data_IF_149595618345
#
_entry.id   IF_149595618345
#
_cell.length_a   1.000
_cell.length_b   1.000
_cell.length_c   1.000
_cell.angle_alpha   90.00
_cell.angle_beta   90.00
_cell.angle_gamma   90.00
#
_symmetry.space_group_name_H-M   'P 1'
#
loop_
_entity.id
_entity.type
_entity.pdbx_description
1 polymer ?
#
# COMPACT_ATOMS: atom_id res chain seq x y z
N UNK A 1 20.97 21.39 -4.28
CA UNK A 1 21.33 22.48 -4.08
C UNK A 1 20.71 23.28 -3.77
N UNK A 2 19.72 23.82 -4.52
CA UNK A 2 18.36 24.83 -4.11
C UNK A 2 17.91 24.97 -3.06
N UNK A 3 17.44 23.23 -2.24
CA UNK A 3 16.44 23.66 -1.08
C UNK A 3 17.13 23.85 0.21
N UNK A 4 18.67 23.49 0.04
CA UNK A 4 19.40 23.33 1.26
C UNK A 4 19.61 24.95 1.57
N UNK A 5 20.33 25.84 0.03
CA UNK A 5 20.53 26.86 -0.09
C UNK A 5 19.26 27.65 0.93
N UNK A 6 18.29 27.62 0.20
CA UNK A 6 16.88 27.93 0.80
C UNK A 6 16.36 27.90 2.04
N UNK A 7 16.68 26.58 3.13
CA UNK A 7 16.54 26.03 4.03
C UNK A 7 17.43 27.23 4.97
N UNK A 8 18.63 27.45 4.63
CA UNK A 8 19.86 27.99 5.08
C UNK A 8 19.45 29.53 5.25
N UNK A 9 18.93 30.09 4.07
CA UNK A 9 18.56 31.69 4.27
C UNK A 9 17.56 31.98 5.15
N UNK A 10 16.46 30.96 5.28
CA UNK A 10 15.15 30.84 6.29
C UNK A 10 15.99 30.31 7.70
N UNK A 11 17.05 29.98 8.17
CA UNK A 11 17.65 29.90 9.34
C UNK A 11 18.29 31.21 9.71
N UNK A 12 18.76 31.68 8.53
CA UNK A 12 19.64 33.14 9.18
C UNK A 12 18.46 34.16 9.01
N UNK A 13 17.19 34.32 8.43
CA UNK A 13 16.03 35.10 8.82
C UNK A 13 15.48 34.86 10.17
N UNK A 14 15.40 33.85 10.33
CA UNK A 14 14.78 33.06 11.48
C UNK A 14 15.67 33.50 12.96
N UNK A 15 16.69 33.68 12.99
CA UNK A 15 18.08 33.82 13.73
C UNK A 15 18.21 35.94 13.61
N UNK A 16 17.86 36.31 12.52
CA UNK A 16 17.63 38.35 12.24
C UNK A 16 16.65 38.59 12.77
N UNK A 17 15.18 37.91 12.92
CA UNK A 17 13.86 38.36 13.16
C UNK A 17 13.71 37.29 14.52
N UNK A 18 14.04 37.24 15.67
CA UNK A 18 13.80 36.40 16.46
C UNK A 18 12.77 36.67 17.08
N UNK A 19 12.08 35.35 17.67
CA UNK A 19 10.68 35.83 18.08
C UNK A 19 9.61 35.98 16.94
N UNK A 20 9.67 36.22 15.71
CA UNK A 20 8.17 35.95 14.76
C UNK A 20 8.13 34.47 14.10
N UNK A 21 6.92 34.18 14.59
CA UNK A 21 6.83 32.88 14.15
C UNK A 21 6.35 32.50 13.10
N UNK A 22 6.09 33.22 12.31
CA UNK A 22 5.37 33.09 10.69
C UNK A 22 7.22 32.67 9.92
N UNK A 23 7.94 33.49 10.60
CA UNK A 23 9.07 33.23 10.29
C UNK A 23 10.09 31.58 10.51
N UNK A 24 10.02 31.58 11.80
CA UNK A 24 9.84 29.62 11.88
C UNK A 24 9.73 28.76 11.13
N UNK A 25 8.04 29.22 11.38
CA UNK A 25 7.05 28.38 10.92
C UNK A 25 7.40 27.71 9.49
N UNK A 26 7.92 29.03 8.43
CA UNK A 26 8.69 29.21 7.22
C UNK A 26 10.01 28.26 7.27
N UNK A 27 10.66 28.46 8.31
CA UNK A 27 11.97 27.68 8.22
C UNK A 27 11.68 26.32 9.07
N UNK A 28 11.02 25.97 9.41
CA UNK A 28 9.99 24.33 10.20
C UNK A 28 9.50 24.00 8.06
N UNK A 29 8.98 24.28 7.77
CA UNK A 29 8.47 24.05 7.01
C UNK A 29 9.40 23.66 5.57
N UNK A 30 10.22 24.54 5.73
CA UNK A 30 11.90 24.09 4.97
C UNK A 30 12.36 23.13 5.11
N UNK A 31 12.82 22.66 6.54
CA UNK A 31 13.14 21.55 7.05
C UNK A 31 12.52 20.87 6.64
N UNK A 32 11.16 20.20 7.13
CA UNK A 32 10.29 18.99 6.51
C UNK A 32 10.68 18.73 5.16
N UNK A 33 10.50 19.99 4.21
CA UNK A 33 10.94 19.58 2.49
C UNK A 33 12.12 18.61 2.72
N UNK A 34 13.04 19.37 3.29
CA UNK A 34 14.16 19.11 2.95
C UNK A 34 14.44 17.80 3.66
N UNK A 35 14.03 17.50 4.56
CA UNK A 35 14.10 15.78 4.87
C UNK A 35 13.37 14.65 3.93
N UNK A 36 12.81 14.88 2.75
CA UNK A 36 12.14 14.18 1.97
C UNK A 36 13.22 13.77 1.03
N UNK A 37 14.13 14.50 0.70
CA UNK A 37 15.27 14.78 -0.53
C UNK A 37 16.82 14.77 0.27
N UNK A 38 17.22 14.12 1.21
CA UNK A 38 18.18 14.09 2.13
C UNK A 38 18.36 12.80 2.24
N UNK A 39 19.71 12.14 2.15
CA UNK A 39 19.96 10.91 2.77
C UNK A 39 20.04 11.20 4.58
N UNK A 40 19.79 9.48 4.66
CA UNK A 40 19.76 9.07 6.31
C UNK A 40 20.34 10.54 7.26
N UNK A 41 21.60 10.38 7.33
CA UNK A 41 22.21 11.94 8.10
C UNK A 41 21.99 13.37 8.20
N UNK A 42 21.46 13.47 6.83
CA UNK A 42 20.63 14.77 6.88
C UNK A 42 19.27 15.03 6.94
N UNK A 43 18.44 13.91 6.63
CA UNK A 43 17.22 13.82 7.14
C UNK A 43 17.41 13.66 8.81
N UNK A 44 18.36 12.88 9.48
CA UNK A 44 18.28 12.81 10.92
C UNK A 44 18.67 14.14 11.69
N UNK A 45 19.84 14.92 11.25
CA UNK A 45 20.02 16.30 11.70
C UNK A 45 19.01 17.29 11.29
N UNK A 46 18.31 17.16 10.37
CA UNK A 46 16.78 18.05 10.05
C UNK A 46 16.29 17.49 10.65
N UNK A 47 15.86 16.80 11.02
CA UNK A 47 14.70 16.22 12.18
C UNK A 47 15.13 16.62 13.97
N UNK A 48 16.94 16.93 13.77
CA UNK A 48 16.77 17.09 15.44
C UNK A 48 16.50 18.50 15.62
N UNK A 49 16.82 19.58 14.34
CA UNK A 49 16.85 20.81 13.92
C UNK A 49 14.90 21.39 14.21
N UNK A 50 14.30 20.30 13.58
CA UNK A 50 12.89 20.59 13.85
C UNK A 50 12.34 20.12 15.47
N UNK A 51 13.13 19.12 15.81
CA UNK A 51 12.96 19.07 17.38
C UNK A 51 12.98 19.92 18.71
N UNK A 52 14.32 20.85 18.09
CA UNK A 52 14.32 21.59 18.90
C UNK A 52 13.47 23.31 18.42
N UNK A 53 12.96 23.06 17.52
CA UNK A 53 12.47 24.57 17.26
C UNK A 53 10.76 23.95 17.70
N UNK A 54 10.57 22.70 17.80
CA UNK A 54 8.94 22.28 18.47
C UNK A 54 9.08 22.48 20.12
N UNK A 55 9.95 22.30 20.31
CA UNK A 55 10.47 22.50 21.53
C UNK A 55 10.27 24.03 22.60
N UNK A 56 11.13 24.97 21.41
CA UNK A 56 10.76 26.30 22.06
C UNK A 56 9.61 27.06 21.63
N UNK A 57 9.18 26.02 20.50
CA UNK A 57 7.67 27.03 19.81
C UNK A 57 6.67 25.88 19.98
N UNK A 58 6.57 24.83 21.31
CA UNK A 58 5.57 23.82 21.94
C UNK A 58 4.11 24.11 21.54
N UNK A 59 3.49 25.22 21.93
CA UNK A 59 2.34 26.35 21.53
C UNK A 59 1.93 26.17 20.35
N UNK A 60 2.69 26.41 19.22
CA UNK A 60 2.51 25.93 18.10
C UNK A 60 2.12 24.98 17.00
N UNK A 61 1.27 24.37 16.70
CA UNK A 61 0.63 23.28 16.43
C UNK A 61 0.94 22.96 14.96
N UNK A 62 1.58 24.37 14.20
CA UNK A 62 1.70 23.96 12.83
C UNK A 62 3.31 23.06 12.56
N UNK A 63 3.90 24.06 13.49
CA UNK A 63 6.01 23.65 13.62
C UNK A 63 5.63 22.30 14.39
N UNK A 64 4.94 22.34 15.57
CA UNK A 64 4.87 20.06 15.70
C UNK A 64 4.52 19.52 14.55
N UNK A 65 3.85 19.73 13.94
CA UNK A 65 3.40 18.98 12.37
C UNK A 65 4.36 19.03 12.00
N UNK A 66 5.66 19.87 11.35
CA UNK A 66 6.29 19.68 10.63
C UNK A 66 7.41 19.01 11.27
N UNK A 67 7.33 19.26 12.65
CA UNK A 67 8.48 18.24 13.05
C UNK A 67 7.99 16.34 13.10
N UNK A 68 6.60 16.14 13.25
CA UNK A 68 6.02 14.92 13.04
C UNK A 68 6.40 14.43 11.24
N UNK A 69 5.86 15.33 10.18
CA UNK A 69 6.11 15.23 9.38
C UNK A 69 7.59 14.67 8.90
N UNK A 70 8.53 15.95 9.55
CA UNK A 70 10.02 14.92 9.44
C UNK A 70 10.52 13.76 10.12
N UNK A 71 9.98 13.40 11.21
CA UNK A 71 9.77 12.11 11.72
C UNK A 71 9.44 11.42 11.04
N UNK A 72 8.34 11.38 10.50
CA UNK A 72 7.71 10.28 9.28
C UNK A 72 8.30 9.90 8.03
N UNK A 73 9.07 11.15 7.37
CA UNK A 73 9.73 11.28 6.33
C UNK A 73 11.21 10.50 6.35
N UNK A 74 11.85 10.43 8.04
CA UNK A 74 12.85 10.18 8.46
C UNK A 74 12.72 8.03 8.51
N UNK A 75 11.73 7.82 8.88
CA UNK A 75 11.28 6.73 9.36
C UNK A 75 11.20 5.79 7.93
N UNK A 76 10.69 6.52 6.91
CA UNK A 76 10.84 5.55 5.69
C UNK A 76 11.72 4.93 4.92
N UNK A 77 13.00 5.84 5.12
CA UNK A 77 14.49 5.51 5.05
C UNK A 77 15.72 4.64 5.35
N UNK A 78 14.43 5.04 6.82
CA UNK A 78 15.45 4.02 8.51
C UNK A 78 15.76 2.65 7.99
N UNK A 79 16.17 1.43 8.53
CA UNK A 79 16.20 0.41 9.27
C UNK A 79 14.92 0.06 10.07
N UNK A 80 14.48 -0.92 10.33
CA UNK A 80 13.21 -1.27 11.00
C UNK A 80 13.81 -0.95 12.93
N UNK A 81 15.30 -1.29 13.09
CA UNK A 81 15.22 -0.28 14.77
C UNK A 81 15.16 0.90 14.75
N UNK A 82 15.36 1.68 13.70
CA UNK A 82 15.62 3.41 13.46
C UNK A 82 14.20 3.79 13.15
N UNK A 83 13.84 3.12 12.51
CA UNK A 83 12.18 3.15 11.99
C UNK A 83 10.76 3.29 13.68
N UNK A 84 11.24 2.14 13.86
CA UNK A 84 10.72 2.08 16.04
C UNK A 84 11.07 2.77 16.28
N UNK A 85 12.29 3.15 16.94
CA UNK A 85 12.93 5.05 17.47
C UNK A 85 12.11 5.65 16.92
N UNK A 86 11.77 6.20 15.74
CA UNK A 86 11.62 7.40 15.00
C UNK A 86 10.15 7.26 15.28
N UNK A 87 9.50 5.83 15.37
CA UNK A 87 7.93 6.00 15.39
C UNK A 87 7.61 6.27 16.88
N UNK A 88 7.86 5.42 18.05
CA UNK A 88 7.61 5.94 18.98
C UNK A 88 7.91 7.36 19.46
N UNK A 89 8.85 7.77 18.67
CA UNK A 89 8.74 9.73 19.13
C UNK A 89 7.71 10.54 18.47
N UNK A 90 7.27 9.85 17.45
CA UNK A 90 5.71 10.32 16.82
C UNK A 90 4.76 9.76 18.05
N UNK A 91 4.76 8.71 18.40
CA UNK A 91 3.79 8.09 19.45
C UNK A 91 3.84 9.62 21.21
N UNK A 92 4.68 9.77 21.34
CA UNK A 92 4.88 10.83 21.94
C UNK A 92 4.51 12.24 21.61
N UNK A 93 4.70 12.28 20.27
CA UNK A 93 3.82 13.91 19.75
C UNK A 93 2.72 13.91 19.77
N UNK A 94 1.68 12.84 18.94
CA UNK A 94 0.32 12.95 18.89
C UNK A 94 -0.15 12.69 20.42
N UNK A 95 1.06 11.88 21.68
CA UNK A 95 0.31 11.54 22.53
C UNK A 95 -0.08 13.06 23.13
N UNK A 96 0.86 14.10 23.61
CA UNK A 96 1.30 15.21 23.91
C UNK A 96 0.06 15.88 23.24
N UNK A 97 0.01 16.40 21.85
CA UNK A 97 -1.05 16.75 20.82
C UNK A 97 -1.91 16.12 20.88
N UNK A 98 -2.70 15.31 21.84
CA UNK A 98 -3.62 14.65 21.93
C UNK A 98 -5.09 15.74 20.87
N UNK A 99 -5.37 14.96 19.68
CA UNK A 99 -7.02 15.78 19.10
C UNK A 99 -6.48 16.74 18.31
N UNK A 100 -4.76 16.39 17.73
CA UNK A 100 -4.72 17.34 16.24
C UNK A 100 -4.65 15.95 15.34
N UNK A 101 -5.57 16.09 14.41
CA UNK A 101 -5.81 14.73 13.99
C UNK A 101 -4.46 14.50 12.59
N UNK A 102 -4.26 15.88 12.12
CA UNK A 102 -2.85 15.54 11.30
C UNK A 102 -1.97 15.14 11.76
N UNK A 103 -1.26 15.34 13.11
CA UNK A 103 0.19 15.19 13.85
C UNK A 103 -0.25 13.29 14.32
N UNK A 104 -1.94 13.24 14.10
CA UNK A 104 -2.05 11.34 14.76
C UNK A 104 -1.96 11.14 13.11
N UNK A 105 -2.23 11.42 12.01
CA UNK A 105 -2.02 10.49 11.15
C UNK A 105 -1.04 10.44 10.37
N UNK A 106 0.46 11.22 10.42
CA UNK A 106 1.32 11.26 10.56
C UNK A 106 2.05 9.99 11.43
N UNK A 107 1.81 9.45 12.75
CA UNK A 107 2.20 8.73 13.45
C UNK A 107 1.61 7.07 12.79
N UNK A 108 0.08 7.35 12.28
CA UNK A 108 -0.76 6.53 11.62
C UNK A 108 0.13 5.92 10.33
N UNK A 109 0.67 6.96 9.41
CA UNK A 109 1.78 6.45 8.09
C UNK A 109 2.75 5.90 8.74
N UNK A 110 3.55 6.19 9.92
CA UNK A 110 4.52 5.60 10.13
C UNK A 110 4.13 3.85 10.68
N UNK A 111 3.28 3.84 11.06
CA UNK A 111 2.55 2.46 11.64
C UNK A 111 3.07 1.83 10.58
N UNK A 112 1.58 2.28 9.26
CA UNK A 112 2.11 1.53 8.28
C UNK A 112 3.14 0.84 7.62
N UNK A 113 4.33 1.71 7.23
CA UNK A 113 5.47 1.68 6.73
C UNK A 113 6.18 0.56 7.52
N UNK A 114 5.94 0.64 8.85
CA UNK A 114 6.68 0.02 10.20
C UNK A 114 5.95 -1.63 9.89
N UNK A 115 4.85 -1.64 9.30
CA UNK A 115 4.37 -3.22 9.71
C UNK A 115 4.43 -3.74 8.13
N UNK A 116 4.80 -3.01 7.57
CA UNK A 116 5.77 -3.50 5.66
C UNK A 116 6.65 -4.54 6.08
N UNK A 117 7.49 -4.39 6.35
CA UNK A 117 8.99 -4.87 6.93
C UNK A 117 9.36 -5.74 8.26
N UNK A 118 8.26 -5.71 9.33
CA UNK A 118 7.53 -6.30 10.39
C UNK A 118 7.60 -7.78 10.03
N UNK A 119 8.53 -8.42 11.25
CA UNK A 119 7.51 -9.90 11.09
C UNK A 119 6.30 -9.97 11.58
N UNK A 120 5.94 -11.02 11.65
CA UNK A 120 3.86 -11.20 11.97
C UNK A 120 3.25 -10.65 13.25
N UNK A 121 4.20 -11.19 14.34
CA UNK A 121 3.85 -10.78 15.67
C UNK A 121 4.00 -9.06 15.94
N UNK A 122 4.62 -8.75 15.44
CA UNK A 122 5.32 -7.24 15.66
C UNK A 122 4.67 -6.57 14.62
N UNK A 123 4.01 -6.74 13.42
CA UNK A 123 3.02 -6.17 12.55
C UNK A 123 1.30 -6.27 13.13
N UNK A 124 1.18 -7.11 13.89
CA UNK A 124 0.03 -7.52 14.69
C UNK A 124 0.13 -6.58 15.90
N UNK A 125 0.88 -6.39 16.62
CA UNK A 125 1.19 -5.49 17.54
C UNK A 125 0.99 -3.86 16.62
N UNK A 126 1.58 -3.48 15.72
CA UNK A 126 1.69 -2.66 14.97
C UNK A 126 0.09 -1.76 14.50
N UNK A 127 -0.50 -3.24 14.06
CA UNK A 127 -1.88 -2.59 13.38
C UNK A 127 -3.09 -2.84 14.48
N UNK A 128 -2.57 -3.33 15.66
CA UNK A 128 -3.61 -3.56 17.01
C UNK A 128 -3.39 -1.60 17.24
N UNK A 129 -2.02 -1.20 17.46
CA UNK A 129 -2.11 0.54 17.44
C UNK A 129 -2.94 1.25 16.82
N UNK A 130 -3.16 0.76 15.50
CA UNK A 130 -3.79 1.72 14.46
C UNK A 130 -5.36 1.13 14.41
N UNK A 131 -6.02 0.10 15.39
CA UNK A 131 -7.12 -0.14 15.52
C UNK A 131 -7.46 1.03 16.53
N UNK A 132 -6.82 0.97 17.89
CA UNK A 132 -6.82 1.90 18.78
C UNK A 132 -7.05 3.67 18.17
N UNK A 133 -6.34 3.74 17.07
CA UNK A 133 -6.11 5.32 16.73
C UNK A 133 -7.45 5.10 16.35
N UNK A 134 -7.65 4.18 15.00
CA UNK A 134 -9.56 4.33 14.13
C UNK A 134 -10.54 4.72 15.16
N UNK A 135 -10.56 3.72 15.98
CA UNK A 135 -10.93 3.83 17.24
C UNK A 135 -11.56 5.18 17.93
N UNK A 136 -10.49 5.62 18.46
CA UNK A 136 -10.39 7.52 19.07
C UNK A 136 -10.58 7.83 18.15
N UNK A 137 -10.32 7.91 16.69
CA UNK A 137 -10.68 9.54 15.84
C UNK A 137 -11.74 8.84 15.38
N UNK A 138 -12.95 8.17 15.66
CA UNK A 138 -13.74 7.95 14.54
C UNK A 138 -14.72 8.91 13.49
N UNK A 139 -14.46 8.45 12.64
CA UNK A 139 -15.23 9.62 11.60
C UNK A 139 -13.91 10.13 10.60
N UNK A 140 -12.80 10.21 10.64
CA UNK A 140 -11.42 10.40 10.30
C UNK A 140 -11.40 9.25 9.42
N UNK A 141 -11.43 9.47 7.80
CA UNK A 141 -11.63 8.34 7.11
C UNK A 141 -10.06 8.47 6.76
N UNK A 142 -9.38 9.34 6.88
CA UNK A 142 -7.81 9.21 6.50
C UNK A 142 -6.60 8.28 7.40
N UNK A 143 -7.28 8.25 8.90
CA UNK A 143 -6.93 7.55 9.87
C UNK A 143 -7.51 5.63 9.85
N UNK A 144 -8.38 5.93 9.24
CA UNK A 144 -9.17 4.27 9.05
C UNK A 144 -8.79 4.03 7.73
N UNK A 145 -8.17 4.68 6.64
CA UNK A 145 -7.46 4.13 5.87
C UNK A 145 -6.32 3.57 6.07
N UNK A 146 -5.15 4.56 6.64
CA UNK A 146 -4.08 3.60 7.50
C UNK A 146 -4.17 3.03 7.82
N UNK A 147 -5.22 2.55 8.86
CA UNK A 147 -5.92 0.91 9.79
C UNK A 147 -5.91 0.20 8.60
N UNK A 148 -6.36 0.37 7.89
CA UNK A 148 -7.14 -0.49 6.29
C UNK A 148 -5.74 -1.22 5.64
N UNK A 149 -4.43 -0.22 5.23
CA UNK A 149 -3.58 -0.46 5.10
C UNK A 149 -2.76 -1.57 5.44
N UNK A 150 -2.32 -1.26 7.05
CA UNK A 150 -1.81 -1.95 8.24
C UNK A 150 -2.48 -3.35 7.46
N UNK A 151 -3.76 -3.38 7.93
CA UNK A 151 -4.39 -4.85 7.82
C UNK A 151 -4.27 -5.63 6.16
N UNK A 152 -3.48 -4.53 5.07
CA UNK A 152 -3.32 -5.53 4.08
C UNK A 152 -1.94 -6.11 4.24
N UNK A 153 -1.30 -4.89 4.94
CA UNK A 153 0.85 -6.13 5.26
C UNK A 153 0.32 -6.76 5.78
N UNK A 154 -0.20 -6.84 6.75
CA UNK A 154 -0.41 -7.89 8.38
C UNK A 154 -1.13 -9.20 7.12
N UNK A 155 -2.11 -8.81 6.47
CA UNK A 155 -2.29 -9.87 5.53
C UNK A 155 -1.70 -10.78 3.96
N UNK A 156 -0.87 -9.83 4.43
CA UNK A 156 -0.24 -10.69 2.95
C UNK A 156 1.03 -11.89 3.47
N UNK A 157 1.61 -11.40 5.01
CA UNK A 157 2.59 -12.31 5.49
C UNK A 157 2.00 -13.44 6.17
N UNK A 158 0.96 -13.04 7.17
CA UNK A 158 -0.08 -14.30 7.61
C UNK A 158 -0.56 -15.76 7.32
N UNK A 159 -0.46 -16.98 7.93
CA UNK A 159 -1.53 -17.86 7.95
C UNK A 159 -2.75 -17.41 7.00
N UNK A 160 -3.44 -18.69 6.83
CA UNK A 160 -4.76 -18.70 6.20
C UNK A 160 -5.61 -18.06 7.26
N UNK A 161 -5.62 -18.27 8.35
CA UNK A 161 -6.57 -17.75 9.34
C UNK A 161 -6.22 -16.62 10.14
N UNK A 162 -5.22 -15.89 10.02
CA UNK A 162 -4.67 -14.51 10.36
C UNK A 162 -5.21 -13.61 9.42
N UNK A 163 -4.89 -14.30 7.95
CA UNK A 163 -5.39 -13.44 6.88
C UNK A 163 -7.13 -13.08 6.97
N UNK A 164 -7.77 -14.56 6.99
CA UNK A 164 -8.97 -13.89 7.18
C UNK A 164 -9.70 -13.04 8.29
N UNK A 165 -8.95 -13.08 8.92
CA UNK A 165 -9.69 -11.97 10.40
C UNK A 165 -8.79 -11.09 9.89
N UNK A 166 -7.54 -10.60 8.94
CA UNK A 166 -7.82 -9.69 8.59
C UNK A 166 -8.39 -8.99 7.59
N UNK A 167 -9.01 -9.93 6.92
CA UNK A 167 -10.09 -9.61 5.51
C UNK A 167 -11.14 -9.10 6.39
N UNK A 168 -11.89 -9.99 7.18
CA UNK A 168 -13.16 -9.58 7.85
C UNK A 168 -13.07 -8.30 8.60
N UNK A 169 -12.00 -8.30 9.15
CA UNK A 169 -11.84 -6.46 9.70
C UNK A 169 -11.86 -5.45 8.72
N UNK A 170 -11.08 -5.69 7.71
CA UNK A 170 -11.48 -4.99 6.60
C UNK A 170 -12.95 -4.76 6.18
N UNK A 171 -13.85 -5.75 5.78
CA UNK A 171 -14.85 -6.16 5.62
C UNK A 171 -15.90 -5.34 6.72
N UNK A 172 -15.53 -5.44 7.88
CA UNK A 172 -16.27 -4.73 8.58
C UNK A 172 -16.29 -3.17 8.51
N UNK A 173 -14.82 -2.04 8.65
CA UNK A 173 -14.38 -1.15 7.93
C UNK A 173 -14.77 -0.57 6.70
N UNK A 174 -15.10 -1.21 5.72
CA UNK A 174 -15.42 -0.83 4.50
C UNK A 174 -16.98 -0.56 4.62
N UNK A 175 -18.11 -1.61 4.92
CA UNK A 175 -19.16 -1.12 5.89
C UNK A 175 -19.02 0.07 6.63
N UNK A 176 -18.46 0.30 7.01
CA UNK A 176 -18.47 1.33 7.94
C UNK A 176 -18.15 2.51 7.42
N UNK A 177 -17.13 2.30 6.94
CA UNK A 177 -16.38 3.80 5.59
C UNK A 177 -17.17 3.25 4.79
N UNK A 178 -18.52 3.17 4.06
CA UNK A 178 -19.37 3.18 2.51
C UNK A 178 -18.92 4.39 1.70
N UNK A 179 -18.35 3.67 0.72
CA UNK A 179 -18.37 4.85 -0.02
C UNK A 179 -16.65 5.41 -0.67
N UNK A 180 -15.76 5.05 0.45
CA UNK A 180 -14.37 5.13 0.55
C UNK A 180 -13.63 4.54 -0.52
N UNK A 181 -13.26 5.05 -1.00
CA UNK A 181 -12.71 3.87 -2.05
C UNK A 181 -11.32 3.52 -2.36
N UNK A 182 -10.19 3.94 -0.99
CA UNK A 182 -9.66 3.75 0.00
C UNK A 182 -9.09 2.46 0.44
N UNK A 183 -10.28 2.52 1.68
CA UNK A 183 -10.86 1.51 2.27
C UNK A 183 -11.20 0.16 1.45
N UNK A 184 -12.20 0.63 0.40
CA UNK A 184 -12.41 -0.75 -0.05
C UNK A 184 -11.58 -1.25 -1.38
N UNK A 185 -10.39 -0.43 -1.53
CA UNK A 185 -9.35 -0.53 -2.44
C UNK A 185 -7.96 -1.85 -1.68
N UNK A 186 -8.50 -1.36 -0.04
CA UNK A 186 -7.54 -1.89 0.59
C UNK A 186 -8.69 -3.28 0.95
N UNK A 187 -9.80 -3.64 1.18
CA UNK A 187 -10.61 -4.68 1.57
C UNK A 187 -10.03 -5.96 0.38
N UNK A 188 -10.49 -5.32 -1.15
CA UNK A 188 -9.98 -5.97 -2.58
C UNK A 188 -8.80 -6.69 -2.34
N UNK A 189 -7.49 -5.92 -1.74
CA UNK A 189 -6.40 -6.23 -1.82
C UNK A 189 -5.68 -7.00 -0.42
N UNK A 190 -6.69 -7.12 0.77
CA UNK A 190 -6.77 -8.46 1.97
C UNK A 190 -7.37 -9.55 0.81
N UNK A 191 -8.23 -9.21 -0.26
CA UNK A 191 -9.44 -10.21 -0.51
C UNK A 191 -8.18 -11.37 -1.68
N UNK A 192 -7.14 -10.33 -2.11
CA UNK A 192 -6.18 -10.74 -3.10
C UNK A 192 -5.08 -11.80 -2.59
N UNK A 193 -5.13 -11.35 -1.14
CA UNK A 193 -3.68 -12.14 -0.59
C UNK A 193 -4.53 -13.00 -0.08
N UNK A 194 -5.62 -13.08 0.39
CA UNK A 194 -6.33 -13.90 0.94
C UNK A 194 -6.60 -15.32 -0.14
N UNK A 195 -6.92 -15.28 -1.50
CA UNK A 195 -6.91 -16.08 -2.52
C UNK A 195 -5.79 -16.93 -3.41
N UNK A 196 -4.49 -16.17 -2.75
CA UNK A 196 -3.29 -16.79 -3.06
C UNK A 196 -2.80 -17.93 -1.57
N UNK A 197 -3.72 -17.80 -0.91
CA UNK A 197 -3.62 -18.94 0.46
C UNK A 197 -4.60 -19.88 0.69
N UNK A 198 -5.78 -19.37 0.15
CA UNK A 198 -6.83 -20.38 0.33
C UNK A 198 -6.85 -21.72 -0.83
N UNK A 199 -7.36 -22.43 -0.67
CA UNK A 199 -7.72 -24.04 -1.87
C UNK A 199 -9.01 -23.28 -2.36
N UNK A 200 -9.26 -23.88 -3.40
CA UNK A 200 -10.02 -23.25 -5.10
C UNK A 200 -11.62 -22.74 -4.53
N UNK A 201 -12.24 -23.01 -3.10
CA UNK A 201 -13.50 -22.98 -2.83
C UNK A 201 -13.29 -21.35 -1.92
N UNK A 202 -12.14 -21.75 -1.12
CA UNK A 202 -11.89 -20.39 -0.27
C UNK A 202 -11.77 -19.13 -1.41
N UNK A 203 -11.12 -19.82 -2.60
CA UNK A 203 -10.70 -18.11 -3.18
C UNK A 203 -11.83 -18.03 -4.78
N UNK A 204 -12.87 -18.87 -4.81
CA UNK A 204 -14.19 -18.72 -5.36
C UNK A 204 -14.96 -17.54 -4.60
N UNK A 205 -15.17 -17.87 -3.57
CA UNK A 205 -15.93 -16.80 -2.36
C UNK A 205 -15.24 -15.50 -2.15
N UNK A 206 -13.79 -15.36 -2.45
CA UNK A 206 -13.23 -13.95 -2.33
C UNK A 206 -13.14 -13.52 -3.28
N UNK A 207 -13.30 -14.04 -4.87
CA UNK A 207 -13.49 -13.77 -5.81
C UNK A 207 -14.74 -12.96 -6.45
N UNK A 208 -16.04 -13.81 -5.59
CA UNK A 208 -17.13 -13.74 -5.44
C UNK A 208 -17.64 -12.19 -4.46
N UNK A 209 -17.05 -12.02 -3.80
CA UNK A 209 -16.81 -10.84 -3.11
C UNK A 209 -16.31 -9.72 -3.77
N UNK A 210 -14.62 -9.74 -4.17
CA UNK A 210 -14.36 -8.94 -5.38
C UNK A 210 -15.14 -8.37 -6.63
N UNK A 211 -15.96 -9.37 -7.29
CA UNK A 211 -17.23 -8.99 -8.14
C UNK A 211 -17.82 -8.45 -7.90
N UNK A 212 -18.61 -8.02 -6.41
CA UNK A 212 -19.17 -7.20 -6.06
C UNK A 212 -18.72 -6.23 -5.63
N UNK A 213 -17.38 -5.83 -5.57
CA UNK A 213 -16.95 -4.77 -5.18
C UNK A 213 -17.22 -3.85 -6.25
N UNK A 214 -16.18 -4.49 -7.88
CA UNK A 214 -16.05 -4.41 -8.76
C UNK A 214 -17.28 -3.97 -9.38
N UNK A 215 -18.43 -4.38 -9.35
CA UNK A 215 -19.46 -3.83 -9.27
C UNK A 215 -20.00 -2.46 -8.70
N UNK A 216 -19.80 -2.27 -7.16
CA UNK A 216 -20.30 -0.96 -6.62
C UNK A 216 -18.94 0.31 -7.13
N UNK A 217 -17.68 -0.93 -7.63
CA UNK A 217 -16.55 1.00 -7.87
C UNK A 217 -16.03 0.61 -9.56
N UNK A 218 -16.74 0.60 -10.05
CA UNK A 218 -16.69 0.21 -11.46
C UNK A 218 -15.91 1.33 -12.52
N UNK A 219 -15.85 2.23 -11.75
CA UNK A 219 -14.90 2.76 -12.53
C UNK A 219 -13.24 3.19 -11.95
N UNK A 220 -13.35 2.75 -10.74
CA UNK A 220 -12.24 2.52 -9.53
C UNK A 220 -11.01 1.71 -10.18
N UNK A 221 -10.15 1.93 -11.44
CA UNK A 221 -9.56 0.60 -12.30
C UNK A 221 -8.84 -0.45 -11.11
N UNK A 222 -7.80 -0.15 -9.90
CA UNK A 222 -7.40 -0.53 -9.02
C UNK A 222 -8.38 -1.53 -8.48
N UNK A 223 -9.45 -1.20 -8.37
CA UNK A 223 -10.60 -2.60 -7.68
C UNK A 223 -10.77 -3.26 -8.97
N UNK A 224 -10.72 -2.83 -9.74
CA UNK A 224 -11.45 -3.92 -11.06
C UNK A 224 -9.86 -4.63 -10.81
N UNK A 225 -8.41 -3.53 -10.59
CA UNK A 225 -7.61 -5.09 -10.67
C UNK A 225 -7.62 -5.66 -9.86
N UNK A 226 -7.46 -5.35 -8.89
CA UNK A 226 -7.28 -6.36 -7.53
C UNK A 226 -8.43 -7.63 -7.86
N UNK A 227 -9.66 -7.46 -8.86
CA UNK A 227 -10.59 -8.57 -9.01
C UNK A 227 -10.07 -9.51 -9.97
N UNK A 228 -9.51 -8.90 -11.32
CA UNK A 228 -8.39 -9.47 -12.08
C UNK A 228 -7.72 -10.53 -11.90
N UNK A 229 -6.56 -10.12 -10.26
CA UNK A 229 -5.77 -10.63 -9.62
C UNK A 229 -6.19 -11.67 -8.70
N UNK A 230 -7.12 -11.35 -8.50
CA UNK A 230 -8.31 -12.47 -7.60
C UNK A 230 -8.27 -14.20 -8.35
N UNK A 231 -9.07 -13.63 -10.06
CA UNK A 231 -9.23 -14.53 -10.95
C UNK A 231 -8.15 -15.02 -11.07
N UNK A 232 -6.94 -14.65 -11.64
CA UNK A 232 -5.56 -15.20 -11.70
C UNK A 232 -5.57 -16.16 -10.78
N UNK A 233 -5.36 -15.55 -9.18
CA UNK A 233 -5.13 -17.09 -7.94
C UNK A 233 -6.19 -17.86 -8.26
N UNK A 234 -7.34 -17.75 -8.47
CA UNK A 234 -8.49 -18.69 -8.69
C UNK A 234 -7.67 -19.67 -9.47
N UNK A 235 -7.89 -18.93 -11.07
CA UNK A 235 -7.68 -20.02 -11.82
C UNK A 235 -5.88 -21.18 -11.85
N UNK A 236 -5.41 -20.37 -11.17
CA UNK A 236 -4.10 -21.26 -10.74
C UNK A 236 -4.61 -22.87 -10.10
N UNK A 237 -5.39 -22.61 -8.92
CA UNK A 237 -5.88 -24.12 -8.40
C UNK A 237 -7.01 -25.09 -9.43
N UNK A 238 -7.50 -24.03 -10.12
CA UNK A 238 -9.12 -24.87 -11.06
C UNK A 238 -8.70 -26.01 -11.79
N UNK A 239 -9.43 -26.67 -12.24
CA UNK A 239 -9.29 -28.04 -13.19
C UNK A 239 -9.76 -27.29 -14.26
N UNK A 240 -9.11 -28.36 -15.49
CA UNK A 240 -9.34 -27.86 -16.70
C UNK A 240 -10.81 -27.57 -16.84
N UNK A 241 -11.92 -27.63 -16.64
CA UNK A 241 -13.06 -27.43 -16.79
C UNK A 241 -13.93 -26.35 -16.09
N UNK A 242 -12.97 -26.25 -14.87
CA UNK A 242 -14.14 -24.21 -14.51
C UNK A 242 -12.63 -23.69 -15.13
N UNK A 243 -11.60 -23.64 -15.34
CA UNK A 243 -10.68 -22.25 -15.64
C UNK A 243 -11.06 -21.62 -16.73
N UNK A 244 -11.86 -22.59 -17.60
CA UNK A 244 -12.48 -21.48 -19.09
C UNK A 244 -13.60 -20.31 -18.41
N UNK A 245 -14.30 -20.50 -17.75
CA UNK A 245 -14.53 -19.23 -17.24
C UNK A 245 -14.08 -17.99 -16.35
N UNK A 246 -13.25 -18.75 -15.79
CA UNK A 246 -12.32 -17.70 -15.11
C UNK A 246 -11.43 -16.84 -16.09
N UNK A 247 -10.71 -17.31 -17.34
CA UNK A 247 -10.34 -17.27 -18.81
C UNK A 247 -11.26 -15.92 -19.29
N UNK A 248 -12.03 -16.53 -19.39
CA UNK A 248 -13.59 -15.44 -20.22
C UNK A 248 -13.73 -14.28 -19.63
N UNK A 249 -13.56 -14.34 -17.86
CA UNK A 249 -13.57 -12.83 -17.13
C UNK A 249 -12.71 -12.48 -17.51
N UNK A 250 -11.54 -12.85 -17.39
CA UNK A 250 -9.94 -11.98 -17.68
C UNK A 250 -9.95 -11.41 -18.76
N UNK A 251 -10.50 -12.62 -19.63
CA UNK A 251 -10.82 -11.42 -20.99
C UNK A 251 -11.44 -10.62 -21.29
N UNK A 252 -12.62 -10.43 -20.57
CA UNK A 252 -13.65 -9.18 -20.63
C UNK A 252 -13.03 -8.20 -19.79
N UNK A 253 -12.39 -8.37 -18.99
CA UNK A 253 -11.53 -7.48 -18.65
C UNK A 253 -10.15 -6.42 -19.48
N UNK A 254 -9.79 -7.39 -19.52
CA UNK A 254 -8.88 -7.33 -20.94
C UNK A 254 -9.34 -6.39 -22.06
N UNK A 255 -10.14 -6.62 -22.69
CA UNK A 255 -10.87 -5.50 -23.95
C UNK A 255 -12.09 -4.58 -23.32
N UNK A 256 -12.24 -4.36 -21.82
CA UNK A 256 -12.93 -3.25 -21.33
C UNK A 256 -11.58 -2.30 -21.13
N UNK A 257 -9.80 -3.08 -20.30
CA UNK A 257 -9.37 -1.74 -19.81
C UNK A 257 -8.07 -2.15 -21.06
N UNK A 258 -8.06 -2.09 -22.25
CA UNK A 258 -7.27 -2.89 -23.08
C UNK A 258 -5.52 -2.20 -23.32
N UNK A 259 -5.57 -0.66 -22.65
CA UNK A 259 -4.79 0.39 -22.57
C UNK A 259 -3.61 -0.02 -21.04
N UNK A 260 -4.81 -0.64 -20.46
CA UNK A 260 -4.24 -0.88 -19.03
C UNK A 260 -3.10 -1.72 -19.00
N UNK A 261 -2.15 -1.53 -18.83
CA UNK A 261 -0.80 -2.79 -18.37
C UNK A 261 -1.18 -4.12 -17.52
N UNK A 262 -1.33 -3.88 -16.79
CA UNK A 262 -1.63 -4.92 -15.56
C UNK A 262 -2.81 -5.60 -16.08
N UNK A 263 -3.76 -4.74 -16.79
CA UNK A 263 -4.83 -6.08 -16.89
C UNK A 263 -4.28 -6.86 -18.21
N UNK A 264 -3.36 -6.48 -19.10
CA UNK A 264 -2.99 -7.31 -20.57
C UNK A 264 -2.37 -8.55 -19.34
N UNK A 265 -1.27 -8.00 -18.55
CA UNK A 265 -0.18 -8.68 -17.89
C UNK A 265 -1.30 -10.07 -16.79
N UNK A 266 -2.57 -9.66 -15.93
CA UNK A 266 -3.35 -10.36 -15.93
C UNK A 266 -4.41 -11.17 -16.90
N UNK A 267 -4.58 -11.24 -17.82
CA UNK A 267 -5.33 -11.60 -18.61
C UNK A 267 -4.01 -13.07 -19.42
N UNK A 268 -2.71 -12.73 -19.71
CA UNK A 268 -1.79 -13.40 -19.78
C UNK A 268 -1.43 -14.25 -18.97
N UNK A 269 -1.27 -13.70 -17.71
CA UNK A 269 -0.78 -14.81 -16.00
C UNK A 269 -1.77 -16.02 -16.74
N UNK A 270 -3.48 -15.65 -16.61
CA UNK A 270 -4.76 -16.97 -16.65
C UNK A 270 -4.44 -17.54 -17.71
N UNK A 271 -4.35 -16.71 -18.55
CA UNK A 271 -3.83 -17.94 -19.51
C UNK A 271 -2.31 -18.68 -20.05
N UNK A 272 -1.23 -18.51 -18.96
CA UNK A 272 -0.03 -19.20 -18.74
C UNK A 272 -0.68 -20.81 -18.12
N UNK A 273 -1.86 -20.16 -16.39
CA UNK A 273 -2.68 -21.31 -15.78
C UNK A 273 -3.45 -21.91 -16.85
N UNK A 274 -4.21 -21.69 -17.63
CA UNK A 274 -4.43 -22.44 -18.90
C UNK A 274 -3.72 -23.57 -19.33
N UNK A 275 -2.44 -22.97 -20.03
CA UNK A 275 -1.63 -23.81 -20.83
C UNK A 275 -0.96 -24.73 -20.45
N UNK A 276 -0.49 -24.57 -18.85
CA UNK A 276 -0.40 -25.45 -18.28
C UNK A 276 -1.42 -26.27 -17.82
N UNK A 277 -2.39 -26.67 -18.22
CA UNK A 277 -3.38 -27.39 -17.84
C UNK A 277 -4.23 -28.46 -18.79
N UNK A 278 -3.79 -27.52 -20.37
CA UNK A 278 -4.16 -28.39 -21.61
C UNK A 278 -3.14 -29.48 -22.00
N UNK A 279 -3.77 -30.14 -22.42
CA UNK A 279 -3.06 -30.91 -23.78
C UNK A 279 -2.04 -30.40 -24.57
N UNK A 280 -0.66 -30.79 -25.01
CA UNK A 280 0.08 -30.12 -25.67
C UNK A 280 -0.20 -29.01 -26.94
N UNK A 281 -1.13 -29.80 -27.69
CA UNK A 281 -1.79 -29.29 -28.77
C UNK A 281 -3.07 -28.24 -28.80
N UNK A 282 -3.68 -28.22 -27.90
CA UNK A 282 -4.62 -26.63 -27.32
C UNK A 282 -3.52 -25.57 -26.93
N UNK A 283 -2.66 -26.33 -25.38
CA UNK A 283 -1.67 -25.62 -24.94
C UNK A 283 -0.79 -24.80 -26.19
N UNK A 284 -0.34 -24.95 -27.34
CA UNK A 284 0.70 -24.33 -28.48
C UNK A 284 -0.53 -23.41 -28.83
N UNK A 285 -1.95 -23.55 -28.71
CA UNK A 285 -2.80 -22.26 -29.23
C UNK A 285 -2.54 -21.12 -28.27
N UNK A 286 -2.84 -21.54 -26.90
CA UNK A 286 -2.76 -20.49 -25.80
C UNK A 286 -1.40 -20.15 -25.75
N UNK A 287 -0.33 -20.70 -26.16
CA UNK A 287 1.25 -20.12 -25.92
C UNK A 287 1.51 -19.03 -26.79
N UNK A 288 0.88 -19.38 -27.91
CA UNK A 288 0.71 -17.98 -29.23
C UNK A 288 0.24 -16.90 -29.12
N UNK A 289 -1.50 -17.10 -27.92
CA UNK A 289 -2.11 -15.93 -27.58
C UNK A 289 -1.24 -15.11 -26.51
N UNK A 290 -0.43 -15.55 -25.62
CA UNK A 290 0.31 -15.02 -24.59
C UNK A 290 1.46 -14.89 -25.32
N UNK A 291 2.38 -14.81 -26.08
CA UNK A 291 3.30 -14.58 -26.77
C UNK A 291 2.70 -13.02 -27.67
N UNK A 292 2.04 -13.12 -28.40
CA UNK A 292 1.18 -11.75 -28.96
C UNK A 292 0.62 -11.08 -28.13
N UNK A 293 0.38 -11.05 -26.27
CA UNK A 293 0.04 -10.19 -25.20
C UNK A 293 1.45 -9.74 -24.94
N UNK A 294 2.42 -10.93 -24.72
CA UNK A 294 3.23 -9.87 -23.70
C UNK A 294 4.29 -9.30 -24.89
N UNK A 295 4.24 -9.12 -26.37
CA UNK A 295 4.90 -8.58 -27.22
C UNK A 295 4.49 -6.47 -26.97
N UNK A 296 3.15 -6.52 -26.34
CA UNK A 296 2.62 -5.24 -26.39
C UNK A 296 3.39 -4.42 -25.38
N UNK A 297 4.24 -5.37 -24.40
CA UNK A 297 4.15 -4.45 -23.13
C UNK A 297 5.42 -5.33 -22.78
N UNK A 298 7.00 -5.21 -23.74
CA UNK A 298 8.19 -6.31 -23.36
C UNK A 298 8.99 -6.03 -22.13
N UNK A 299 9.00 -4.73 -21.76
CA UNK A 299 9.74 -4.11 -20.86
C UNK A 299 8.87 -4.56 -18.85
N UNK A 300 7.99 -4.47 -19.40
CA UNK A 300 7.27 -5.05 -17.50
C UNK A 300 7.94 -6.51 -17.34
N UNK A 301 8.18 -6.26 -16.21
CA UNK A 301 9.18 -7.40 -15.90
C UNK A 301 7.90 -8.77 -15.30
N UNK A 302 6.91 -8.74 -15.03
CA UNK A 302 5.84 -10.00 -15.31
C UNK A 302 5.85 -10.42 -16.28
N UNK A 303 6.01 -10.03 -17.21
CA UNK A 303 6.00 -10.33 -18.97
C UNK A 303 7.12 -11.06 -19.28
N UNK A 304 8.42 -10.54 -18.42
CA UNK A 304 9.53 -11.53 -18.67
C UNK A 304 9.40 -12.38 -17.83
N UNK A 305 8.62 -12.51 -16.69
CA UNK A 305 8.60 -13.66 -16.10
C UNK A 305 7.82 -14.56 -16.54
N UNK A 306 6.62 -13.94 -17.27
CA UNK A 306 5.66 -14.71 -18.22
C UNK A 306 6.33 -15.71 -19.06
N UNK A 307 7.13 -15.53 -19.81
CA UNK A 307 8.01 -15.43 -20.78
C UNK A 307 9.15 -16.33 -20.54
N UNK A 308 9.60 -16.40 -19.49
CA UNK A 308 9.97 -17.54 -18.60
C UNK A 308 9.15 -18.66 -18.19
N UNK A 309 8.23 -18.47 -17.99
CA UNK A 309 7.19 -19.81 -17.40
C UNK A 309 6.87 -20.47 -18.81
N UNK A 310 6.56 -19.51 -19.92
CA UNK A 310 6.48 -20.52 -21.45
C UNK A 310 7.50 -20.96 -21.75
N UNK A 311 8.92 -21.11 -21.97
CA UNK A 311 9.97 -21.92 -22.36
C UNK A 311 9.94 -23.07 -21.81
N UNK A 312 10.01 -23.07 -19.93
CA UNK A 312 9.53 -24.52 -19.78
C UNK A 312 8.17 -25.73 -20.15
N UNK A 313 7.06 -24.51 -20.78
CA UNK A 313 5.93 -25.38 -21.02
C UNK A 313 6.26 -25.62 -22.90
N UNK A 314 6.69 -25.11 -23.84
CA UNK A 314 7.47 -25.27 -24.82
C UNK A 314 8.24 -26.68 -25.05
N UNK A 315 8.97 -27.11 -23.93
CA UNK A 315 10.08 -28.29 -23.61
C UNK A 315 9.39 -29.20 -23.34
N UNK A 316 7.94 -29.32 -23.26
CA UNK A 316 7.12 -30.75 -22.39
C UNK A 316 6.44 -31.50 -23.76
#
# INVERSE_FOLDING_TARGET
>A
EGAEATVERLRELKERYCGNEEIVLAYAKGLFNLSCNQGIEGAEATVERLRELKERYCGNEEIVLAYAKGLFNLSCDQGIEGAEATIERLREVQERYYGNEEIVLEYAKGLVNLSCDQGVEEAEATVERLAELCKQYLGNQEIASEYAKGLVNLSCDQGIEGAEASVERLRKLQKRYCGNEEIALAYASGLVNLTGKQGVGGAETSVERLGKLRERYCENEEIVLEYAKGLVNLSDGQTIDEIHETIQRLKKLYHAYFENEEMNVAYAMGLVNLAQKQKIQEAQVTISKIESLCQKYPENEKVKDILRELAKLQDR
#
